data_IF_908831292202
#
_entry.id   IF_908831292202
#
_cell.length_a   1.000
_cell.length_b   1.000
_cell.length_c   1.000
_cell.angle_alpha   90.00
_cell.angle_beta   90.00
_cell.angle_gamma   90.00
#
_symmetry.space_group_name_H-M   'P 1'
#
loop_
_entity.id
_entity.type
_entity.pdbx_description
1 polymer ?
#
# COMPACT_ATOMS: atom_id res chain seq x y z
N UNK A 1 12.84 -23.72 7.66
CA UNK A 1 12.86 -22.69 6.91
C UNK A 1 12.32 -21.54 7.66
N UNK A 2 12.75 -20.41 7.51
CA UNK A 2 13.12 -19.47 8.30
C UNK A 2 11.34 -18.41 7.97
N UNK A 3 10.43 -18.46 8.57
CA UNK A 3 9.36 -17.68 8.43
C UNK A 3 9.67 -16.60 7.95
N UNK A 4 8.58 -16.04 6.31
CA UNK A 4 9.62 -14.96 6.46
C UNK A 4 7.70 -13.77 7.10
N UNK A 5 7.85 -12.42 6.84
CA UNK A 5 7.18 -11.71 7.57
C UNK A 5 6.30 -11.30 5.93
N UNK A 6 4.90 -11.43 6.39
CA UNK A 6 4.24 -10.86 5.06
C UNK A 6 3.41 -9.63 5.10
N UNK A 7 3.94 -8.32 4.52
CA UNK A 7 4.14 -6.86 4.51
C UNK A 7 2.89 -6.91 4.40
N UNK A 8 1.73 -5.99 4.74
CA UNK A 8 0.34 -5.16 4.58
C UNK A 8 0.57 -4.33 4.63
N UNK A 9 0.41 -3.08 3.76
CA UNK A 9 0.44 -1.66 3.63
C UNK A 9 -0.90 -1.23 3.38
N UNK A 10 -1.27 -0.72 4.12
CA UNK A 10 -3.02 0.35 3.86
C UNK A 10 -2.47 1.51 3.57
N UNK A 11 -2.81 1.58 2.28
CA UNK A 11 -2.38 3.27 1.29
C UNK A 11 -4.23 3.68 0.78
N UNK A 12 -5.21 3.57 1.61
CA UNK A 12 -6.17 4.37 1.78
C UNK A 12 -6.26 5.51 2.56
N UNK A 13 -7.76 6.19 1.97
CA UNK A 13 -7.78 7.96 2.65
C UNK A 13 -7.36 8.80 1.61
N UNK A 14 -8.28 9.59 1.38
CA UNK A 14 -8.19 11.12 0.67
C UNK A 14 -7.03 11.84 0.93
N UNK A 15 -6.83 11.92 2.02
CA UNK A 15 -6.24 13.06 2.61
C UNK A 15 -5.69 14.42 2.34
N UNK A 16 -6.73 15.02 2.94
CA UNK A 16 -6.86 16.61 3.05
C UNK A 16 -6.24 17.56 3.26
N UNK A 17 -5.43 17.04 4.65
CA UNK A 17 -5.07 17.86 5.49
C UNK A 17 -3.80 18.73 4.90
N UNK A 18 -3.32 17.95 3.94
CA UNK A 18 -1.96 18.10 3.33
C UNK A 18 -2.43 19.43 1.42
N UNK A 19 -3.65 19.68 1.44
CA UNK A 19 -4.16 20.81 0.60
C UNK A 19 -2.38 22.25 0.48
N UNK A 20 -2.49 22.60 -0.58
CA UNK A 20 -2.77 22.11 -1.58
C UNK A 20 -1.73 21.10 -2.22
N UNK A 21 -0.95 20.39 -1.55
CA UNK A 21 0.05 19.56 -2.15
C UNK A 21 -0.89 18.06 -2.64
N UNK A 22 -2.15 17.66 -1.27
CA UNK A 22 -2.66 16.76 -2.02
C UNK A 22 -4.03 17.55 -2.27
N UNK A 23 -4.49 16.83 -3.54
CA UNK A 23 -5.13 16.94 -4.25
C UNK A 23 -6.21 15.74 -4.33
N UNK A 24 -7.69 15.48 -4.72
CA UNK A 24 -8.92 14.59 -5.00
C UNK A 24 -7.86 13.62 -5.97
N UNK A 25 -7.35 13.96 -6.83
CA UNK A 25 -6.46 13.04 -7.94
C UNK A 25 -4.72 12.55 -6.91
N UNK A 26 -4.73 12.78 -6.09
CA UNK A 26 -3.01 12.82 -5.59
C UNK A 26 -2.90 12.79 -4.66
N UNK A 27 -3.58 11.57 -3.53
CA UNK A 27 -3.69 11.59 -1.75
C UNK A 27 -2.58 11.46 -1.45
N UNK A 28 -2.06 12.06 -0.30
CA UNK A 28 -0.85 12.44 0.27
C UNK A 28 0.42 10.74 0.18
N UNK A 29 -0.18 9.90 0.40
CA UNK A 29 0.45 8.69 0.03
C UNK A 29 1.40 8.63 -1.51
N UNK A 30 0.60 9.36 -2.58
CA UNK A 30 1.07 9.23 -3.47
C UNK A 30 1.89 10.08 -4.19
N UNK A 31 2.19 11.01 -3.58
CA UNK A 31 3.03 12.64 -3.45
C UNK A 31 4.34 12.32 -3.09
N UNK A 32 5.34 12.64 -4.12
CA UNK A 32 6.41 12.95 -3.49
C UNK A 32 6.47 14.29 -2.52
N UNK A 33 6.50 13.74 -1.26
CA UNK A 33 6.37 14.85 -0.38
C UNK A 33 7.64 15.10 0.44
N UNK A 34 8.56 14.29 -0.24
CA UNK A 34 10.04 14.79 0.69
C UNK A 34 10.95 13.76 -0.55
N UNK A 35 11.82 14.07 -1.33
CA UNK A 35 13.09 13.48 -2.45
C UNK A 35 12.06 13.45 -3.19
N UNK A 36 12.63 11.89 -4.10
CA UNK A 36 12.34 11.70 -5.10
C UNK A 36 11.60 10.76 -5.47
N UNK A 37 10.92 10.43 -4.08
CA UNK A 37 9.98 9.04 -3.92
C UNK A 37 8.61 9.37 -3.36
N UNK A 38 7.51 8.72 -3.49
CA UNK A 38 6.47 9.00 -2.94
C UNK A 38 6.79 8.10 -1.26
N UNK A 39 5.58 8.93 -0.39
CA UNK A 39 5.30 7.85 0.39
C UNK A 39 4.80 6.61 0.76
N UNK A 40 4.11 6.03 -0.54
CA UNK A 40 4.08 4.49 -0.79
C UNK A 40 5.54 3.88 -1.05
N UNK A 41 6.07 4.76 -2.02
CA UNK A 41 7.30 4.07 -2.82
C UNK A 41 8.63 3.67 -1.39
N UNK A 42 8.61 5.05 -0.88
CA UNK A 42 9.46 4.54 0.41
C UNK A 42 8.91 3.73 1.56
N UNK A 43 7.61 3.64 1.36
CA UNK A 43 6.99 2.30 2.50
C UNK A 43 7.33 1.30 1.57
N UNK A 44 6.99 0.75 0.36
CA UNK A 44 7.52 -0.71 -0.45
C UNK A 44 9.29 -0.66 -0.21
N UNK A 45 10.16 -0.08 -0.61
CA UNK A 45 11.16 -0.02 -0.32
C UNK A 45 11.51 -0.41 1.49
N UNK A 46 10.96 0.00 2.34
CA UNK A 46 11.32 -0.75 3.29
C UNK A 46 11.12 -2.02 3.59
N UNK A 47 10.27 -2.34 2.78
CA UNK A 47 10.11 -4.12 3.34
C UNK A 47 10.26 -4.98 1.98
N UNK A 48 11.21 -4.45 0.95
CA UNK A 48 11.81 -5.09 -0.10
C UNK A 48 12.63 -5.99 0.15
N UNK A 49 13.42 -6.84 1.46
CA UNK A 49 14.76 -7.79 1.48
C UNK A 49 13.54 -8.95 1.41
N UNK A 50 14.16 -9.59 0.21
CA UNK A 50 13.90 -10.84 0.18
C UNK A 50 13.74 -12.10 1.13
N UNK A 51 15.34 -12.06 1.73
CA UNK A 51 15.28 -12.87 2.95
C UNK A 51 14.20 -12.36 4.43
N UNK A 52 13.38 -11.19 4.75
CA UNK A 52 12.79 -11.23 5.30
C UNK A 52 11.64 -11.41 5.53
N UNK A 53 10.83 -10.93 4.03
CA UNK A 53 9.64 -10.19 3.78
C UNK A 53 9.31 -11.58 2.51
N UNK A 54 7.90 -11.07 2.57
CA UNK A 54 7.22 -11.69 1.38
C UNK A 54 7.07 -10.63 0.89
N UNK A 55 6.35 -10.78 -1.03
CA UNK A 55 5.60 -10.24 -1.92
C UNK A 55 4.75 -9.38 -0.65
N UNK A 56 4.72 -8.00 -0.95
CA UNK A 56 3.70 -7.07 -0.12
C UNK A 56 2.39 -6.86 -0.52
N UNK A 57 0.92 -7.17 -0.13
CA UNK A 57 -0.28 -7.22 0.10
C UNK A 57 -0.60 -5.32 0.54
N UNK A 58 -1.11 -4.77 -0.59
CA UNK A 58 -1.78 -3.28 -0.62
C UNK A 58 -3.17 -3.12 -0.37
N UNK A 59 -4.01 -2.68 0.77
CA UNK A 59 -5.24 -2.24 0.97
C UNK A 59 -5.47 -0.80 0.85
N UNK A 60 -6.30 -0.24 -0.65
CA UNK A 60 -6.09 0.72 -0.91
C UNK A 60 -8.06 0.60 -1.13
N UNK A 61 -8.35 1.92 -1.70
CA UNK A 61 -9.90 1.71 -2.60
C UNK A 61 -9.68 1.83 -4.08
N UNK A 62 -10.97 1.49 -4.45
CA UNK A 62 -11.00 1.92 -5.84
C UNK A 62 -10.34 2.41 -6.91
N UNK A 63 -10.54 3.70 -6.29
CA UNK A 63 -9.80 5.34 -7.28
C UNK A 63 -8.26 4.82 -6.80
N UNK A 64 -7.79 4.48 -6.12
CA UNK A 64 -5.92 4.22 -6.63
C UNK A 64 -5.35 2.89 -6.81
N UNK A 65 -5.84 2.02 -6.65
CA UNK A 65 -6.05 0.42 -7.62
C UNK A 65 -4.80 0.66 -8.76
N UNK A 66 -4.70 1.68 -9.77
CA UNK A 66 -4.16 1.94 -10.61
C UNK A 66 -2.79 2.40 -10.27
N UNK A 67 -2.88 3.56 -9.43
CA UNK A 67 -1.78 3.92 -8.70
C UNK A 67 -0.84 3.35 -7.75
N UNK A 68 -1.56 2.55 -7.00
CA UNK A 68 -0.64 1.59 -6.68
C UNK A 68 0.29 0.82 -7.45
N UNK A 69 -0.78 0.10 -8.00
CA UNK A 69 0.27 -0.51 -9.13
C UNK A 69 1.26 0.07 -10.19
N UNK A 70 1.24 1.07 -10.47
CA UNK A 70 2.22 1.64 -11.44
C UNK A 70 3.20 2.47 -10.63
N UNK A 71 2.88 2.90 -9.19
CA UNK A 71 4.04 3.13 -7.73
C UNK A 71 4.81 2.05 -8.05
N UNK A 72 4.47 0.77 -7.72
CA UNK A 72 4.67 -0.17 -7.22
C UNK A 72 5.92 -0.85 -8.67
N UNK A 73 5.48 -0.96 -9.70
CA UNK A 73 6.18 -1.17 -11.27
C UNK A 73 7.39 -0.01 -11.44
N UNK A 74 7.15 1.18 -11.25
CA UNK A 74 8.15 2.16 -11.20
C UNK A 74 9.56 1.60 -10.53
N UNK A 75 9.07 1.13 -8.89
CA UNK A 75 10.52 0.67 -8.20
C UNK A 75 10.72 -1.36 -8.83
N UNK A 76 9.94 -1.48 -9.53
CA UNK A 76 10.31 -2.67 -10.07
C UNK A 76 9.76 -4.10 -8.53
N UNK A 77 8.64 -3.39 -7.91
CA UNK A 77 8.59 -4.18 -7.07
C UNK A 77 7.01 -4.87 -7.32
N UNK A 78 7.10 -6.45 -7.28
CA UNK A 78 5.67 -7.56 -7.15
C UNK A 78 5.03 -7.07 -5.66
N UNK A 79 3.66 -6.76 -6.21
CA UNK A 79 2.61 -6.85 -5.58
C UNK A 79 2.15 -8.30 -5.10
N UNK A 80 1.91 -9.12 -4.28
CA UNK A 80 1.54 -10.47 -3.95
C UNK A 80 -0.28 -10.19 -4.45
N UNK A 81 -0.38 -9.18 -3.83
CA UNK A 81 -1.75 -8.75 -4.20
C UNK A 81 -2.34 -7.10 -3.54
N UNK A 82 -3.27 -6.79 -4.57
CA UNK A 82 -4.17 -5.21 -4.10
C UNK A 82 -5.41 -5.62 -3.82
N UNK A 83 -5.43 -5.47 -2.27
CA UNK A 83 -7.17 -5.78 -1.89
C UNK A 83 -7.97 -4.10 -1.96
N UNK A 84 -9.05 -4.46 -2.43
CA UNK A 84 -9.78 -3.15 -2.62
C UNK A 84 -10.90 -2.89 -1.82
N UNK A 85 -10.85 -2.19 -0.62
CA UNK A 85 -11.63 -1.91 0.60
C UNK A 85 -12.95 -1.52 -0.33
N UNK A 86 -14.56 -1.68 -0.60
CA UNK A 86 -15.54 -1.38 -1.26
C UNK A 86 -16.11 0.16 -0.53
N UNK A 87 -15.65 0.33 0.79
CA UNK A 87 -15.96 1.37 2.03
C UNK A 87 -14.91 1.87 2.32
N UNK A 88 -14.84 3.04 2.84
CA UNK A 88 -14.01 3.42 3.97
C UNK A 88 -14.63 3.26 5.09
N UNK A 89 -13.64 2.48 6.58
CA UNK A 89 -14.43 1.73 7.36
C UNK A 89 -13.73 1.96 8.77
N UNK A 90 -12.23 2.84 8.32
CA UNK A 90 -11.06 2.63 9.45
C UNK A 90 -10.04 1.52 9.13
N UNK A 91 -9.31 1.41 10.12
CA UNK A 91 -7.98 0.52 10.33
C UNK A 91 -8.81 -0.44 10.93
N UNK A 92 -9.68 -1.08 11.74
CA UNK A 92 -9.61 -2.03 12.17
C UNK A 92 -10.32 -3.21 11.30
N UNK A 93 -11.00 -2.87 10.34
CA UNK A 93 -12.53 -3.66 9.40
C UNK A 93 -10.98 -4.26 7.97
N UNK A 94 -10.61 -3.23 7.95
CA UNK A 94 -8.93 -3.01 6.99
C UNK A 94 -7.75 -4.04 7.44
N UNK A 95 -7.47 -4.05 8.60
CA UNK A 95 -6.64 -5.01 9.30
C UNK A 95 -7.06 -6.65 9.33
N UNK A 96 -8.84 -6.70 9.88
CA UNK A 96 -9.67 -7.86 9.56
C UNK A 96 -9.26 -8.31 8.23
N UNK A 97 -9.84 -7.55 7.10
CA UNK A 97 -9.68 -8.12 5.96
C UNK A 97 -8.42 -8.48 5.60
N UNK A 98 -7.40 -7.91 5.75
CA UNK A 98 -6.56 -7.82 5.37
C UNK A 98 -5.16 -9.73 6.01
N UNK A 99 -5.61 -9.40 7.00
CA UNK A 99 -5.52 -10.76 7.92
C UNK A 99 -6.25 -12.28 7.61
N UNK A 100 -7.68 -12.24 7.18
CA UNK A 100 -8.01 -13.27 6.22
C UNK A 100 -8.41 -13.48 5.34
N UNK A 101 -7.39 -12.10 4.07
CA UNK A 101 -6.42 -12.78 2.81
C UNK A 101 -5.46 -13.25 2.88
N UNK A 102 -4.56 -12.56 4.21
CA UNK A 102 -3.15 -13.33 4.14
C UNK A 102 -3.28 -15.25 4.57
N UNK A 103 -3.98 -15.53 5.48
CA UNK A 103 -4.43 -16.69 5.53
C UNK A 103 -4.70 -17.57 4.47
N UNK A 104 -5.15 -17.16 4.03
CA UNK A 104 -6.12 -17.90 2.53
C UNK A 104 -4.87 -17.85 1.38
N UNK A 105 -3.63 -16.82 1.36
CA UNK A 105 -2.64 -17.06 0.34
C UNK A 105 -1.42 -17.40 0.89
N UNK A 106 -1.16 -17.76 2.12
CA UNK A 106 -0.11 -18.67 2.84
C UNK A 106 -0.16 -18.89 3.65
#
# INVERSE_FOLDING_TARGET
MMQKIVPVIMAGGKGTRLWPLSRAAAPKQFIQFIGDKTLFQETLARVSDPALYEAPIVLTNEEFRFLVAEQARELGHTLKAILLEPVARNTAPAVAAAATLVADLF
#
